data_IF_972327095503
#
_entry.id   IF_972327095503
#
_cell.length_a   1.000
_cell.length_b   1.000
_cell.length_c   1.000
_cell.angle_alpha   90.00
_cell.angle_beta   90.00
_cell.angle_gamma   90.00
#
_symmetry.space_group_name_H-M   'P 1'
#
loop_
_entity.id
_entity.type
_entity.pdbx_description
1 polymer ?
#
# COMPACT_ATOMS: atom_id res chain seq x y z
N UNK A 1 17.02 44.25 14.56
CA UNK A 1 18.48 43.00 15.75
C UNK A 1 18.54 42.15 14.82
N UNK A 2 19.85 41.22 14.58
CA UNK A 2 20.01 39.95 13.96
C UNK A 2 19.20 39.14 13.20
N UNK A 3 19.46 39.21 11.68
CA UNK A 3 20.07 38.50 10.65
C UNK A 3 20.41 36.78 10.97
N UNK A 4 19.64 36.21 10.85
CA UNK A 4 20.51 34.63 11.06
C UNK A 4 20.99 34.30 9.63
N UNK A 5 22.55 34.64 9.81
CA UNK A 5 22.86 33.76 8.43
C UNK A 5 23.39 32.05 9.12
N UNK A 6 23.30 31.11 8.41
CA UNK A 6 23.32 29.53 8.70
C UNK A 6 23.02 29.01 6.84
N UNK A 7 23.98 29.10 6.21
CA UNK A 7 24.44 28.28 5.52
C UNK A 7 26.43 28.21 4.65
N UNK A 8 26.82 27.81 6.04
CA UNK A 8 28.21 28.02 5.68
C UNK A 8 28.64 26.49 6.05
N UNK A 9 28.36 25.16 6.54
CA UNK A 9 29.36 24.47 6.58
C UNK A 9 29.76 23.29 5.59
N UNK A 10 31.00 23.16 5.32
CA UNK A 10 32.05 22.30 4.30
C UNK A 10 31.88 22.32 2.41
N UNK A 11 33.14 23.46 2.03
CA UNK A 11 34.10 22.94 1.53
C UNK A 11 35.25 23.69 1.67
N UNK A 12 36.19 23.08 2.11
CA UNK A 12 37.47 23.72 2.11
C UNK A 12 37.84 22.96 0.92
N UNK A 13 39.02 24.02 0.37
CA UNK A 13 40.34 23.07 -0.57
C UNK A 13 39.39 23.28 -1.82
N UNK A 14 39.13 24.12 -2.58
CA UNK A 14 39.22 24.45 -4.09
C UNK A 14 39.55 25.76 -4.28
N UNK A 15 41.02 25.74 -5.24
CA UNK A 15 41.13 27.58 -5.76
C UNK A 15 40.17 28.37 -6.00
N UNK A 16 39.71 29.32 -5.80
CA UNK A 16 38.66 30.87 -5.82
C UNK A 16 39.09 31.38 -7.25
N UNK A 17 38.13 30.85 -7.88
CA UNK A 17 38.38 32.07 -9.81
C UNK A 17 37.02 33.12 -9.22
N UNK A 18 37.53 34.42 -9.64
CA UNK A 18 37.21 35.44 -9.35
C UNK A 18 35.47 35.29 -10.08
N UNK A 19 35.88 34.88 -10.87
CA UNK A 19 35.13 34.80 -12.14
C UNK A 19 33.50 34.28 -11.58
N UNK A 20 33.43 33.46 -11.34
CA UNK A 20 32.68 32.49 -10.32
C UNK A 20 31.84 33.21 -9.02
N UNK A 21 32.45 34.53 -8.68
CA UNK A 21 32.26 34.82 -7.11
C UNK A 21 30.95 35.84 -7.85
N UNK A 22 31.50 36.56 -8.84
CA UNK A 22 30.66 38.01 -9.36
C UNK A 22 29.12 37.30 -10.46
N UNK A 23 29.35 35.62 -10.81
CA UNK A 23 27.94 35.21 -11.44
C UNK A 23 27.10 34.62 -10.12
N UNK A 24 27.97 34.45 -9.15
CA UNK A 24 27.09 33.95 -7.82
C UNK A 24 26.56 35.19 -7.36
N UNK A 25 26.72 36.10 -7.31
CA UNK A 25 26.63 37.60 -6.89
C UNK A 25 25.31 38.06 -7.60
N UNK A 26 25.47 38.26 -8.99
CA UNK A 26 24.67 38.29 -9.88
C UNK A 26 23.20 37.70 -9.93
N UNK A 27 23.26 35.99 -9.73
CA UNK A 27 22.76 35.09 -9.83
C UNK A 27 21.48 35.46 -8.29
N UNK A 28 22.33 35.84 -7.23
CA UNK A 28 21.66 36.16 -5.87
C UNK A 28 20.97 37.37 -6.23
N UNK A 29 21.29 38.34 -6.53
CA UNK A 29 20.89 39.44 -6.81
C UNK A 29 19.64 39.36 -7.65
N UNK A 30 19.17 38.66 -8.74
CA UNK A 30 18.34 38.39 -9.70
C UNK A 30 17.56 37.54 -8.64
N UNK A 31 17.89 36.53 -7.92
CA UNK A 31 17.25 35.54 -6.64
C UNK A 31 15.92 36.43 -5.69
N UNK A 32 17.04 37.59 -5.54
CA UNK A 32 16.44 38.75 -4.51
C UNK A 32 15.25 39.06 -4.97
N UNK A 33 15.80 39.81 -5.96
CA UNK A 33 14.45 40.76 -6.95
C UNK A 33 13.38 39.74 -7.35
N UNK A 34 13.25 38.66 -7.82
CA UNK A 34 12.52 37.44 -7.93
C UNK A 34 11.57 37.33 -6.73
N UNK A 35 12.55 37.00 -5.61
CA UNK A 35 11.76 36.72 -4.30
C UNK A 35 10.70 37.87 -3.48
N UNK A 36 10.87 38.55 -3.85
CA UNK A 36 10.51 40.19 -3.67
C UNK A 36 9.07 40.58 -4.03
N UNK A 37 9.06 40.72 -5.46
CA UNK A 37 8.11 40.66 -6.32
C UNK A 37 7.12 39.57 -6.96
N UNK A 38 6.99 38.18 -6.49
CA UNK A 38 6.31 37.14 -6.64
C UNK A 38 5.84 36.15 -5.63
N UNK A 39 4.52 36.46 -5.20
CA UNK A 39 4.34 35.74 -4.26
C UNK A 39 4.88 34.17 -3.71
N UNK A 40 4.92 33.49 -2.77
CA UNK A 40 5.13 32.28 -2.54
C UNK A 40 4.38 31.01 -3.21
N UNK A 41 3.35 31.74 -3.12
CA UNK A 41 1.97 31.01 -3.12
C UNK A 41 1.70 30.57 -5.19
N UNK A 42 2.73 31.38 -5.95
CA UNK A 42 2.91 31.55 -7.38
C UNK A 42 3.95 30.87 -7.64
N UNK A 43 4.94 30.85 -6.76
CA UNK A 43 6.71 29.92 -6.67
C UNK A 43 5.75 28.41 -6.64
N UNK A 44 5.45 27.97 -5.92
CA UNK A 44 4.78 26.70 -5.27
C UNK A 44 4.03 25.90 -6.27
N UNK A 45 3.01 26.88 -7.07
CA UNK A 45 2.83 26.85 -8.17
C UNK A 45 3.05 26.39 -9.52
N UNK A 46 4.19 27.02 -9.67
CA UNK A 46 4.94 27.35 -10.95
C UNK A 46 5.91 25.85 -10.38
N UNK A 47 6.57 25.36 -9.61
CA UNK A 47 7.38 24.55 -9.36
C UNK A 47 6.22 23.39 -9.08
N UNK A 48 5.32 22.87 -9.00
CA UNK A 48 4.05 21.94 -8.94
C UNK A 48 4.05 21.54 -10.54
N UNK A 49 3.56 22.55 -11.13
CA UNK A 49 3.32 22.68 -12.64
C UNK A 49 4.68 22.27 -13.83
N UNK A 50 5.91 22.73 -13.06
CA UNK A 50 6.94 22.26 -13.98
C UNK A 50 7.42 20.69 -13.66
N UNK A 51 7.36 20.51 -12.44
CA UNK A 51 7.43 18.91 -11.84
C UNK A 51 6.81 17.78 -12.84
N UNK A 52 5.34 18.60 -13.00
CA UNK A 52 4.18 18.01 -13.63
C UNK A 52 4.51 17.37 -15.36
N UNK A 53 4.87 18.66 -15.77
CA UNK A 53 5.22 19.03 -17.08
C UNK A 53 6.87 18.15 -17.77
N UNK A 54 7.54 18.19 -16.39
CA UNK A 54 9.05 17.80 -16.86
C UNK A 54 8.49 15.75 -16.76
N UNK A 55 8.02 15.51 -16.03
CA UNK A 55 7.02 14.12 -15.78
C UNK A 55 6.40 13.74 -16.99
N UNK A 56 5.51 14.42 -17.81
CA UNK A 56 5.19 13.75 -18.72
C UNK A 56 5.94 14.23 -20.25
N UNK A 57 6.96 14.86 -19.84
CA UNK A 57 8.51 14.43 -21.35
C UNK A 57 8.85 13.14 -20.82
N UNK A 58 8.46 12.66 -19.67
CA UNK A 58 9.25 11.38 -19.40
C UNK A 58 10.49 11.68 -18.90
N UNK A 59 10.87 13.14 -18.31
CA UNK A 59 11.95 13.05 -17.20
C UNK A 59 11.94 13.27 -15.53
N UNK A 60 11.05 12.36 -15.56
CA UNK A 60 10.65 11.90 -14.11
C UNK A 60 11.66 11.73 -13.08
N UNK A 61 12.93 11.52 -13.57
CA UNK A 61 14.36 11.71 -12.24
C UNK A 61 14.30 13.22 -12.07
N UNK A 62 14.48 13.85 -12.43
CA UNK A 62 14.68 15.58 -12.76
C UNK A 62 13.65 15.90 -11.82
N UNK A 63 12.32 15.78 -11.96
CA UNK A 63 10.46 15.77 -11.63
C UNK A 63 11.30 15.57 -9.87
N UNK A 64 11.67 14.90 -9.76
CA UNK A 64 11.92 14.24 -8.46
C UNK A 64 13.25 15.38 -7.87
N UNK A 65 14.18 15.30 -8.91
CA UNK A 65 15.13 16.51 -7.77
C UNK A 65 14.51 17.81 -7.52
N UNK A 66 13.46 18.46 -9.10
CA UNK A 66 13.42 19.29 -8.35
C UNK A 66 12.13 19.50 -6.94
N UNK A 67 11.38 19.05 -7.08
CA UNK A 67 10.96 18.64 -5.26
C UNK A 67 11.53 18.03 -4.52
N UNK A 68 11.87 17.54 -4.87
CA UNK A 68 13.39 17.18 -3.28
C UNK A 68 13.81 18.30 -2.76
N UNK A 69 14.40 19.19 -3.69
CA UNK A 69 15.35 20.59 -3.77
C UNK A 69 13.78 21.57 -3.07
N UNK A 70 12.75 21.66 -3.69
CA UNK A 70 11.33 22.32 -3.58
C UNK A 70 10.90 21.48 -1.88
N UNK A 71 10.96 20.80 -1.26
CA UNK A 71 10.36 19.83 -0.10
C UNK A 71 11.77 20.69 0.61
N UNK A 72 12.67 20.83 0.74
CA UNK A 72 14.19 20.99 1.52
C UNK A 72 14.30 22.33 1.63
N UNK A 73 13.59 22.98 1.15
CA UNK A 73 13.82 24.63 0.80
C UNK A 73 13.10 25.01 2.38
N UNK A 74 13.75 26.28 3.37
CA UNK A 74 13.34 26.29 4.42
C UNK A 74 11.71 27.24 4.51
N UNK A 75 11.91 28.37 3.44
CA UNK A 75 10.50 28.32 2.92
C UNK A 75 9.39 27.73 3.04
N UNK A 76 9.35 26.08 2.36
CA UNK A 76 8.41 25.35 2.11
C UNK A 76 8.53 24.11 3.45
N UNK A 77 9.52 24.29 3.78
CA UNK A 77 9.89 22.91 5.34
C UNK A 77 9.05 22.70 6.40
N UNK A 78 9.06 24.52 6.74
CA UNK A 78 8.13 25.34 7.72
C UNK A 78 6.95 25.19 7.81
N UNK A 79 6.65 25.52 6.69
CA UNK A 79 5.11 25.76 6.39
C UNK A 79 4.64 24.10 5.70
N UNK A 80 3.78 23.83 6.48
CA UNK A 80 3.15 22.34 6.79
C UNK A 80 1.97 22.15 5.42
N UNK A 81 1.19 23.11 5.54
CA UNK A 81 0.78 22.89 3.90
C UNK A 81 0.60 23.05 2.84
N UNK A 82 1.96 24.34 2.33
CA UNK A 82 2.80 24.08 1.29
C UNK A 82 3.37 23.02 1.38
N UNK A 83 3.97 22.17 2.10
CA UNK A 83 4.77 20.84 2.06
C UNK A 83 4.25 19.82 1.42
N UNK A 84 3.04 19.53 2.15
CA UNK A 84 2.17 19.04 2.06
C UNK A 84 1.29 18.84 0.48
N UNK A 85 1.19 20.25 -0.13
CA UNK A 85 1.06 20.15 -1.49
C UNK A 85 2.42 19.99 -2.71
N UNK A 86 3.76 19.93 -2.20
CA UNK A 86 4.89 19.10 -2.68
C UNK A 86 4.82 17.43 -2.42
N UNK A 87 4.37 17.16 -1.85
CA UNK A 87 3.87 15.65 -1.53
C UNK A 87 3.53 15.02 -2.38
N UNK A 88 1.80 15.51 -2.32
CA UNK A 88 1.30 15.19 -3.52
C UNK A 88 1.65 15.20 -4.62
N UNK A 89 2.20 16.42 -4.87
CA UNK A 89 2.96 16.51 -6.28
C UNK A 89 3.51 15.57 -6.10
N UNK A 90 4.35 15.28 -5.75
CA UNK A 90 5.41 14.09 -6.00
C UNK A 90 4.70 12.52 -6.19
N UNK A 91 3.36 12.41 -5.43
CA UNK A 91 2.58 10.89 -5.62
C UNK A 91 2.19 11.26 -6.75
N UNK A 92 1.63 12.35 -7.16
CA UNK A 92 1.19 12.53 -9.00
C UNK A 92 2.13 12.11 -9.65
N UNK A 93 3.37 12.75 -9.56
CA UNK A 93 4.65 13.08 -10.67
C UNK A 93 5.21 11.39 -11.22
N UNK A 94 5.08 10.26 -9.37
CA UNK A 94 5.71 9.37 -9.10
C UNK A 94 4.71 8.39 -10.06
N UNK A 95 3.44 8.76 -9.84
CA UNK A 95 2.10 7.70 -10.84
C UNK A 95 2.34 7.96 -12.27
N UNK A 96 2.35 8.77 -12.80
CA UNK A 96 2.21 9.43 -14.08
C UNK A 96 3.70 9.23 -14.96
N UNK A 97 4.55 9.35 -14.17
CA UNK A 97 6.21 8.60 -14.15
C UNK A 97 6.45 7.62 -13.84
N UNK A 98 5.41 6.50 -13.70
CA UNK A 98 6.03 5.56 -13.07
C UNK A 98 6.67 4.79 -12.31
N UNK A 99 7.36 5.86 -11.23
CA UNK A 99 8.21 5.60 -10.23
C UNK A 99 7.80 5.26 -8.78
N UNK A 100 7.58 3.84 -8.20
CA UNK A 100 7.00 3.68 -7.38
C UNK A 100 7.89 4.62 -6.02
N UNK A 101 9.15 4.73 -6.18
CA UNK A 101 10.08 5.03 -5.28
C UNK A 101 9.28 6.18 -4.26
N UNK A 102 9.59 7.31 -5.68
CA UNK A 102 8.38 8.79 -5.45
C UNK A 102 7.08 8.66 -4.77
N UNK A 103 6.27 7.64 -5.38
CA UNK A 103 5.21 7.19 -4.64
C UNK A 103 5.02 7.04 -3.20
N UNK A 104 6.08 5.81 -2.97
CA UNK A 104 6.26 5.56 -1.49
C UNK A 104 6.63 6.22 -0.67
N UNK A 105 7.91 7.33 -1.24
CA UNK A 105 8.26 8.58 -0.03
C UNK A 105 7.18 9.28 0.23
N UNK A 106 6.78 9.54 -0.83
CA UNK A 106 4.93 10.87 0.01
C UNK A 106 4.35 10.09 0.55
N UNK A 107 3.92 8.74 0.32
CA UNK A 107 3.06 7.97 1.21
C UNK A 107 3.18 7.98 2.31
N UNK A 108 4.34 7.55 2.77
CA UNK A 108 4.72 7.57 3.90
C UNK A 108 5.28 8.96 5.02
N UNK A 109 5.45 9.98 4.21
CA UNK A 109 5.39 11.14 5.01
C UNK A 109 3.99 11.51 5.10
N UNK A 110 2.52 11.24 4.23
CA UNK A 110 1.61 11.58 4.90
C UNK A 110 1.08 11.00 5.63
N UNK A 111 1.37 9.46 5.71
CA UNK A 111 1.38 8.87 7.33
C UNK A 111 1.66 9.18 8.05
N UNK A 112 3.42 9.63 8.44
CA UNK A 112 3.83 10.37 9.38
C UNK A 112 3.32 11.91 9.82
N UNK A 113 3.16 12.51 8.89
CA UNK A 113 2.41 13.97 9.15
C UNK A 113 0.84 13.86 9.60
N UNK A 114 -0.14 12.79 9.31
CA UNK A 114 -1.25 12.66 9.89
C UNK A 114 -1.55 11.45 10.60
N UNK A 115 -0.56 11.06 11.42
CA UNK A 115 -0.71 9.65 11.85
C UNK A 115 -1.63 9.68 13.20
N UNK A 116 -2.84 10.71 13.14
CA UNK A 116 -4.13 10.75 14.47
C UNK A 116 -4.98 9.94 12.80
N UNK A 117 -4.74 10.39 11.81
CA UNK A 117 -5.84 10.45 10.48
C UNK A 117 -5.73 8.65 9.94
N UNK A 118 -6.85 7.94 9.65
CA UNK A 118 -6.79 6.75 8.52
C UNK A 118 -6.36 7.25 7.25
N UNK A 119 -6.97 8.75 6.67
CA UNK A 119 -6.56 8.84 5.44
C UNK A 119 -5.33 8.28 4.58
N UNK A 120 -4.03 9.03 5.95
CA UNK A 120 -3.07 8.64 4.90
C UNK A 120 -2.58 7.18 4.72
N UNK A 121 -3.06 6.32 5.75
CA UNK A 121 -3.00 4.81 5.22
C UNK A 121 -3.59 4.09 4.28
N UNK A 122 -5.02 5.11 4.12
CA UNK A 122 -6.13 5.15 3.09
C UNK A 122 -5.27 5.09 1.96
N UNK A 123 -5.12 6.27 1.54
CA UNK A 123 -4.25 7.00 0.24
C UNK A 123 -2.88 6.21 0.41
N UNK A 124 -2.29 5.25 1.39
CA UNK A 124 -1.37 4.41 0.58
C UNK A 124 -1.17 3.39 0.40
N UNK A 125 -2.40 2.75 0.64
CA UNK A 125 -3.44 1.59 0.42
C UNK A 125 -4.00 2.03 -1.00
N UNK A 126 -4.56 2.89 -1.39
CA UNK A 126 -4.66 2.76 -3.09
C UNK A 126 -3.92 3.21 -3.89
N UNK A 127 -2.98 3.68 -3.19
CA UNK A 127 -1.20 3.78 -4.21
C UNK A 127 -0.62 2.34 -4.10
N UNK A 128 -0.88 1.84 -3.67
CA UNK A 128 0.14 0.18 -3.67
C UNK A 128 -1.00 -0.75 -4.57
N UNK A 129 -2.27 0.03 -4.88
CA UNK A 129 -3.31 -0.94 -5.90
C UNK A 129 -3.12 -0.39 -6.83
N UNK A 130 -2.55 0.77 -7.67
CA UNK A 130 -2.93 1.66 -8.84
C UNK A 130 -2.16 0.79 -10.03
N UNK A 131 -2.12 -0.45 -9.56
CA UNK A 131 -1.62 -1.26 -11.79
C UNK A 131 -0.13 -1.08 -12.23
N UNK A 132 0.49 -1.18 -11.15
CA UNK A 132 1.83 -1.32 -11.38
C UNK A 132 2.03 -2.80 -11.74
N UNK A 133 2.97 -2.91 -13.01
CA UNK A 133 2.54 -4.68 -13.46
C UNK A 133 4.22 -5.09 -12.49
N UNK A 134 5.12 -4.45 -11.45
CA UNK A 134 6.00 -5.06 -11.00
C UNK A 134 5.58 -4.57 -9.50
N UNK A 135 5.36 -5.65 -8.92
CA UNK A 135 5.34 -5.91 -7.48
C UNK A 135 6.47 -5.27 -6.65
N UNK A 136 8.14 -5.03 -7.19
CA UNK A 136 8.53 -5.09 -6.21
C UNK A 136 9.32 -3.33 -6.28
N UNK A 137 8.59 -2.50 -7.21
CA UNK A 137 8.59 -0.83 -7.06
C UNK A 137 7.66 -0.96 -5.42
N UNK A 138 7.10 -1.70 -4.79
CA UNK A 138 5.66 -1.65 -3.58
C UNK A 138 6.84 -1.89 -2.66
N UNK A 139 7.51 -3.09 -2.24
CA UNK A 139 8.03 -3.85 -1.32
C UNK A 139 9.62 -3.56 -1.59
N UNK A 140 9.96 -2.10 -1.06
CA UNK A 140 11.14 -2.11 -1.14
C UNK A 140 11.74 -2.19 1.13
N UNK A 141 12.81 -3.16 1.33
CA UNK A 141 12.90 -3.53 2.88
C UNK A 141 12.80 -2.29 3.50
N UNK A 142 12.98 -0.93 3.33
CA UNK A 142 12.98 -0.06 3.63
C UNK A 142 11.55 0.37 4.48
N UNK A 143 10.53 0.19 3.18
CA UNK A 143 9.02 0.49 3.05
C UNK A 143 8.51 -0.57 4.80
N UNK A 144 8.98 -2.02 3.99
CA UNK A 144 8.38 -3.21 5.02
C UNK A 144 8.80 -2.66 6.40
N UNK A 145 10.23 -2.71 6.55
CA UNK A 145 10.75 -2.01 7.64
C UNK A 145 10.28 -0.84 8.46
N UNK A 146 9.73 0.09 7.96
CA UNK A 146 8.63 1.11 8.40
C UNK A 146 7.46 1.10 9.07
N UNK A 147 6.10 0.17 8.17
CA UNK A 147 5.44 -0.59 8.18
C UNK A 147 5.31 -1.51 9.78
N UNK A 148 6.10 -2.21 9.72
CA UNK A 148 6.65 -2.65 10.78
C UNK A 148 6.72 -2.36 12.00
N UNK A 149 7.50 -1.01 11.80
CA UNK A 149 8.15 -0.40 13.21
C UNK A 149 6.26 0.32 13.53
N UNK A 150 5.30 0.65 12.71
CA UNK A 150 4.40 1.64 12.73
C UNK A 150 2.99 0.25 13.44
N UNK A 151 3.41 -0.72 12.92
CA UNK A 151 2.49 -1.93 13.62
C UNK A 151 2.56 -2.21 14.85
N UNK A 152 4.25 -2.55 14.83
CA UNK A 152 4.82 -3.02 16.65
C UNK A 152 4.33 -1.68 17.87
N UNK A 153 4.09 -0.80 17.01
CA UNK A 153 4.53 0.65 17.68
C UNK A 153 2.92 0.76 18.06
N UNK A 154 2.02 0.58 17.42
CA UNK A 154 0.47 0.60 17.43
C UNK A 154 0.14 -0.58 18.79
N UNK A 155 0.45 -1.54 17.75
CA UNK A 155 0.44 -2.60 19.36
C UNK A 155 0.97 -2.67 20.71
N UNK A 156 2.20 -1.76 20.89
CA UNK A 156 2.91 -1.31 22.09
C UNK A 156 1.80 -0.23 22.95
N UNK A 157 1.50 0.92 22.39
CA UNK A 157 0.62 1.64 22.41
C UNK A 157 -1.09 0.80 23.42
N UNK A 158 -1.47 0.47 22.31
CA UNK A 158 -2.54 -0.15 23.34
C UNK A 158 -2.12 -1.47 23.87
N UNK A 159 -1.74 -2.31 23.64
CA UNK A 159 -0.15 -2.87 25.21
C UNK A 159 -0.35 -2.56 26.24
N UNK A 160 -0.06 -0.91 26.32
CA UNK A 160 0.38 -0.43 27.36
C UNK A 160 -0.98 0.32 28.00
N UNK A 161 -1.87 0.70 27.75
CA UNK A 161 -3.12 0.98 28.03
C UNK A 161 -3.75 -0.50 28.48
N UNK A 162 -3.55 -1.35 27.62
CA UNK A 162 -4.15 -2.49 28.22
C UNK A 162 -3.49 -3.07 29.98
N UNK A 163 -2.42 -2.95 30.17
CA UNK A 163 -1.54 -3.50 31.07
C UNK A 163 -2.01 -2.68 32.20
N UNK A 164 -2.54 -1.03 32.16
CA UNK A 164 -2.76 -0.24 32.95
C UNK A 164 -3.98 -0.44 33.44
N UNK A 165 -4.74 -1.07 32.94
CA UNK A 165 -6.53 -1.69 32.92
C UNK A 165 -6.53 -2.83 33.59
N UNK A 166 -5.87 -3.54 33.64
CA UNK A 166 -5.61 -5.48 33.95
C UNK A 166 -4.25 -5.72 34.41
N UNK A 167 -3.97 -5.96 35.61
CA UNK A 167 -3.34 -7.00 36.17
C UNK A 167 -3.91 -8.20 36.27
N UNK A 168 -2.76 -9.45 36.22
CA UNK A 168 -3.05 -10.65 36.06
C UNK A 168 -3.49 -11.38 34.57
N UNK A 169 -3.58 -10.64 33.79
CA UNK A 169 -3.48 -11.38 32.16
C UNK A 169 -2.60 -12.01 31.71
N UNK A 170 -1.29 -11.73 31.53
CA UNK A 170 -0.27 -12.08 31.09
C UNK A 170 0.27 -13.24 31.13
N UNK A 171 -0.18 -14.21 31.71
CA UNK A 171 0.00 -15.86 31.70
C UNK A 171 -0.85 -16.20 30.36
N UNK A 172 -2.12 -15.70 30.51
CA UNK A 172 -3.39 -16.11 29.50
C UNK A 172 -2.59 -15.89 28.01
N UNK A 173 -2.40 -14.47 27.79
CA UNK A 173 -2.10 -14.14 26.44
C UNK A 173 -0.30 -15.00 26.21
N UNK A 174 0.11 -15.32 26.61
CA UNK A 174 1.70 -16.27 26.68
C UNK A 174 0.88 -17.43 26.10
N UNK A 175 0.16 -18.41 26.82
CA UNK A 175 -0.33 -19.44 26.52
C UNK A 175 -1.41 -19.39 24.98
N UNK A 176 -2.07 -18.61 24.68
CA UNK A 176 -2.36 -18.63 23.37
C UNK A 176 -1.15 -18.21 22.31
N UNK A 177 -0.17 -17.50 22.73
CA UNK A 177 0.69 -17.15 21.34
C UNK A 177 0.87 -18.52 21.22
N UNK A 178 1.64 -19.49 22.85
CA UNK A 178 2.09 -20.81 22.49
C UNK A 178 1.37 -21.82 21.79
N UNK A 179 -0.07 -21.63 21.87
CA UNK A 179 -1.10 -22.45 21.63
C UNK A 179 -0.58 -22.55 19.91
N UNK A 180 -0.85 -21.31 19.47
CA UNK A 180 -0.42 -20.32 17.99
C UNK A 180 0.45 -21.56 17.60
N UNK A 181 2.02 -21.11 18.69
CA UNK A 181 3.02 -21.93 18.44
C UNK A 181 3.26 -23.39 18.34
N UNK A 182 2.22 -23.65 18.83
CA UNK A 182 2.01 -25.48 18.49
C UNK A 182 1.09 -25.51 17.88
N UNK A 183 0.56 -24.84 17.14
CA UNK A 183 -0.39 -25.07 15.73
C UNK A 183 0.78 -25.74 14.59
N UNK A 184 0.91 -26.86 14.43
CA UNK A 184 1.61 -27.56 13.27
C UNK A 184 2.15 -26.49 12.55
N UNK A 185 3.55 -26.02 12.85
CA UNK A 185 4.10 -25.30 11.25
C UNK A 185 5.79 -26.38 11.47
N UNK A 186 6.21 -27.09 10.69
CA UNK A 186 7.38 -27.87 10.64
C UNK A 186 8.66 -26.37 11.27
N UNK A 187 9.39 -27.13 11.93
CA UNK A 187 10.67 -26.57 12.43
C UNK A 187 11.45 -25.75 11.36
N UNK A 188 11.98 -26.63 10.67
CA UNK A 188 12.69 -27.17 8.92
C UNK A 188 11.83 -26.16 8.26
N UNK A 189 10.46 -25.52 8.72
CA UNK A 189 10.31 -24.60 7.39
C UNK A 189 10.01 -23.03 8.12
N UNK A 190 10.72 -22.60 9.07
CA UNK A 190 10.18 -21.99 10.39
C UNK A 190 11.44 -20.82 9.80
N UNK A 191 12.57 -20.90 9.72
CA UNK A 191 13.59 -19.84 9.73
C UNK A 191 13.45 -18.39 8.28
N UNK A 192 12.23 -18.71 7.39
CA UNK A 192 11.87 -17.93 6.64
C UNK A 192 10.72 -17.50 6.98
N UNK A 193 9.96 -17.63 7.65
CA UNK A 193 8.72 -17.98 8.05
C UNK A 193 7.91 -17.31 9.07
N UNK A 194 9.08 -17.64 10.46
CA UNK A 194 8.66 -16.67 11.52
C UNK A 194 8.11 -15.79 12.01
N UNK A 195 6.87 -15.88 12.46
CA UNK A 195 5.98 -14.67 12.47
C UNK A 195 6.31 -14.23 13.69
N UNK A 196 6.78 -14.77 14.57
CA UNK A 196 7.67 -14.04 16.02
C UNK A 196 8.14 -13.18 15.27
N UNK A 197 9.33 -13.00 14.21
CA UNK A 197 9.64 -11.49 13.88
C UNK A 197 9.01 -10.42 13.42
N UNK A 198 7.47 -10.53 13.43
CA UNK A 198 6.55 -9.67 13.38
C UNK A 198 5.77 -9.42 14.84
N UNK A 199 5.90 -10.54 15.91
CA UNK A 199 5.28 -9.69 17.11
C UNK A 199 6.24 -9.44 18.50
N UNK A 200 7.20 -9.67 18.02
CA UNK A 200 8.19 -8.86 19.47
C UNK A 200 7.59 -7.12 19.13
N UNK A 201 6.79 -6.81 20.40
CA UNK A 201 6.45 -5.55 20.52
C UNK A 201 7.39 -5.09 21.53
N UNK A 202 8.06 -3.87 21.65
CA UNK A 202 8.73 -3.14 22.04
C UNK A 202 8.32 -3.59 23.66
N UNK A 203 8.82 -3.76 24.14
CA UNK A 203 8.47 -4.01 26.25
C UNK A 203 8.43 -2.42 26.78
N UNK A 204 8.70 -1.47 25.92
CA UNK A 204 8.87 -0.03 26.21
C UNK A 204 8.95 0.55 24.90
N UNK A 205 8.30 1.40 24.84
CA UNK A 205 8.29 2.44 24.13
C UNK A 205 9.02 3.66 24.27
N UNK A 206 10.21 3.91 23.89
CA UNK A 206 10.88 5.64 23.99
C UNK A 206 10.01 6.44 24.28
N UNK A 207 10.27 7.38 25.33
CA UNK A 207 9.15 8.45 25.41
C UNK A 207 9.24 9.90 24.26
N UNK A 208 10.43 9.60 23.76
CA UNK A 208 10.17 10.68 22.73
C UNK A 208 9.83 10.75 21.33
N UNK A 209 9.24 9.43 21.16
CA UNK A 209 8.72 8.74 20.07
C UNK A 209 7.07 9.37 20.20
N UNK A 210 6.73 8.69 21.41
CA UNK A 210 5.50 9.31 21.83
C UNK A 210 4.79 10.72 22.25
N UNK A 211 6.08 11.11 22.80
CA UNK A 211 5.74 13.18 21.96
C UNK A 211 5.97 13.60 21.33
N UNK A 212 6.52 12.62 20.48
CA UNK A 212 6.40 13.45 18.70
C UNK A 212 5.30 13.36 17.77
N UNK A 213 4.62 12.14 18.62
CA UNK A 213 3.97 11.83 17.96
C UNK A 213 2.53 12.17 18.21
N UNK A 214 2.63 13.14 19.42
CA UNK A 214 1.68 13.91 20.21
C UNK A 214 0.38 12.54 20.52
N UNK A 215 0.55 11.24 20.65
CA UNK A 215 -0.85 10.27 20.73
C UNK A 215 -1.43 10.07 22.16
N UNK A 216 -2.60 11.26 22.28
CA UNK A 216 -3.16 10.75 22.85
C UNK A 216 -4.13 9.70 22.28
N UNK A 217 -4.40 8.60 23.16
CA UNK A 217 -4.40 7.25 23.52
C UNK A 217 -4.80 6.63 21.69
N UNK A 218 -4.60 5.98 21.20
CA UNK A 218 -4.80 5.03 20.19
C UNK A 218 -5.59 3.98 21.53
N UNK A 219 -7.23 4.23 21.56
CA UNK A 219 -7.81 3.18 22.19
C UNK A 219 -8.40 1.87 21.65
N UNK A 220 -8.07 1.35 20.48
CA UNK A 220 -7.95 0.18 19.71
C UNK A 220 -6.91 0.48 18.17
N UNK A 221 -6.76 -1.06 18.28
CA UNK A 221 -5.88 -1.52 16.87
C UNK A 221 -6.37 -0.45 15.53
N UNK A 222 -5.64 -0.35 14.70
CA UNK A 222 -6.17 0.37 13.69
C UNK A 222 -6.44 -0.33 12.05
N UNK A 223 -7.50 -0.94 12.37
CA UNK A 223 -7.58 -1.99 10.91
C UNK A 223 -7.01 -1.77 9.38
N UNK A 224 -7.31 -0.78 9.23
CA UNK A 224 -6.38 -0.06 7.83
C UNK A 224 -4.72 -0.37 7.94
N UNK A 225 -4.53 -0.17 8.66
CA UNK A 225 -2.93 -0.15 9.29
C UNK A 225 -2.27 -1.71 8.78
N UNK A 226 -3.46 -2.38 9.26
CA UNK A 226 -3.10 -4.09 9.71
C UNK A 226 -3.39 -4.81 8.28
N UNK A 227 -4.43 -4.17 7.63
CA UNK A 227 -4.80 -4.24 6.03
C UNK A 227 -3.71 -4.22 5.18
N UNK A 228 -3.45 -3.28 4.95
CA UNK A 228 -1.99 -2.40 4.22
C UNK A 228 -0.74 -3.50 4.56
N UNK A 229 -0.86 -3.30 5.82
CA UNK A 229 0.55 -4.11 6.25
C UNK A 229 0.04 -6.08 5.39
N UNK A 230 -0.77 -6.30 5.91
CA UNK A 230 -1.51 -7.79 4.70
C UNK A 230 -0.77 -7.61 2.96
N UNK A 231 -1.61 -6.68 2.80
CA UNK A 231 -1.09 -6.29 1.89
C UNK A 231 0.68 -6.19 1.15
N UNK A 232 0.90 -5.81 2.05
CA UNK A 232 2.37 -5.50 1.61
C UNK A 232 3.19 -6.87 2.12
N UNK A 233 2.84 -7.59 2.38
CA UNK A 233 3.36 -9.59 2.96
C UNK A 233 2.51 -10.17 1.80
N UNK A 234 1.78 -9.90 0.96
CA UNK A 234 1.20 -10.81 0.22
C UNK A 234 2.39 -10.46 -1.18
N UNK A 235 2.25 -8.95 -1.42
CA UNK A 235 2.98 -8.98 -2.37
C UNK A 235 4.66 -9.22 -1.78
N UNK A 236 4.89 -9.19 -0.92
CA UNK A 236 5.85 -9.82 -0.21
C UNK A 236 6.56 -11.49 -0.02
N UNK A 237 5.54 -11.95 -1.38
CA UNK A 237 5.17 -13.44 -1.05
C UNK A 237 5.12 -14.28 0.72
N UNK A 238 4.49 -13.43 1.11
CA UNK A 238 4.35 -14.35 2.42
C UNK A 238 3.13 -14.29 2.78
N UNK A 239 2.46 -15.54 2.52
CA UNK A 239 1.05 -15.26 2.47
C UNK A 239 0.48 -15.57 3.60
N UNK A 240 1.63 -17.03 4.79
CA UNK A 240 1.26 -16.62 6.13
C UNK A 240 1.33 -15.74 6.85
N UNK A 241 1.88 -14.78 6.56
CA UNK A 241 2.08 -13.47 7.37
C UNK A 241 1.01 -12.93 6.68
N UNK A 242 0.46 -12.55 6.05
CA UNK A 242 -0.55 -11.79 4.54
C UNK A 242 -1.96 -12.36 5.98
N UNK A 243 -2.13 -13.68 5.93
CA UNK A 243 -3.37 -14.23 6.04
C UNK A 243 -3.13 -13.84 8.23
N UNK A 244 -2.46 -14.09 8.36
CA UNK A 244 -2.55 -13.05 9.99
C UNK A 244 -2.81 -12.31 10.42
N UNK A 245 -2.46 -10.94 9.26
CA UNK A 245 -2.71 -9.28 9.37
C UNK A 245 -3.88 -9.24 9.10
N UNK A 246 -4.52 -9.70 8.22
CA UNK A 246 -6.11 -9.74 7.53
C UNK A 246 -6.97 -10.03 8.85
N UNK A 247 -6.43 -11.36 9.54
CA UNK A 247 -7.58 -11.61 10.19
C UNK A 247 -7.36 -10.85 11.39
N UNK A 248 -5.98 -10.04 11.65
CA UNK A 248 -5.79 -9.46 12.99
C UNK A 248 -6.99 -8.16 12.58
N UNK A 249 -6.91 -7.52 11.59
CA UNK A 249 -7.87 -6.72 10.87
C UNK A 249 -9.20 -6.83 11.09
N UNK A 250 -9.30 -8.05 10.42
CA UNK A 250 -10.97 -8.89 10.94
C UNK A 250 -11.47 -8.46 11.95
N UNK A 251 -10.54 -9.29 13.16
CA UNK A 251 -11.02 -9.23 14.19
C UNK A 251 -11.53 -7.78 14.76
N UNK A 252 -11.07 -6.65 14.65
CA UNK A 252 -11.29 -5.31 14.71
C UNK A 252 -12.73 -4.79 13.86
N UNK A 253 -12.22 -5.20 12.86
CA UNK A 253 -13.34 -4.78 11.67
C UNK A 253 -13.39 -5.74 11.06
N UNK A 254 -15.23 -6.54 11.57
CA UNK A 254 -15.35 -7.36 10.99
C UNK A 254 -15.92 -7.32 9.84
N UNK A 255 -16.13 -7.88 9.00
CA UNK A 255 -17.14 -7.39 7.57
C UNK A 255 -16.82 -6.61 6.49
N UNK A 256 -15.65 -6.01 6.70
CA UNK A 256 -15.30 -5.10 5.86
C UNK A 256 -15.21 -5.77 4.70
N UNK A 257 -15.11 -5.22 3.22
CA UNK A 257 -15.50 -5.96 2.23
C UNK A 257 -14.54 -6.50 1.62
N UNK A 258 -13.15 -5.38 1.38
CA UNK A 258 -11.99 -5.10 1.70
C UNK A 258 -10.59 -6.34 2.32
N UNK A 259 -11.01 -6.41 2.97
CA UNK A 259 -10.23 -7.37 4.20
C UNK A 259 -10.75 -8.37 3.98
N UNK A 260 -11.60 -9.13 4.09
CA UNK A 260 -12.51 -9.84 3.88
C UNK A 260 -11.75 -10.74 2.59
N UNK A 261 -12.27 -10.22 1.49
CA UNK A 261 -11.56 -10.48 0.44
C UNK A 261 -10.34 -11.15 0.70
N UNK A 262 -9.64 -9.65 1.07
CA UNK A 262 -8.01 -9.80 1.48
C UNK A 262 -7.83 -11.32 1.73
N UNK A 263 -8.78 -11.55 2.86
CA UNK A 263 -8.30 -12.73 3.59
C UNK A 263 -8.14 -14.14 3.53
N UNK A 264 -9.24 -14.00 2.78
CA UNK A 264 -10.12 -15.31 2.30
C UNK A 264 -8.89 -15.42 0.71
N UNK A 265 -8.17 -14.76 -0.17
CA UNK A 265 -7.42 -14.87 -0.71
C UNK A 265 -6.11 -15.52 -0.13
N UNK A 266 -5.44 -14.48 0.91
CA UNK A 266 -3.98 -14.88 1.89
C UNK A 266 -4.21 -16.26 2.55
N UNK A 267 -5.46 -16.90 2.89
CA UNK A 267 -5.62 -18.36 3.08
C UNK A 267 -5.86 -19.30 2.22
N UNK A 268 -6.09 -19.24 0.96
CA UNK A 268 -6.56 -19.93 -0.73
C UNK A 268 -4.84 -20.01 -1.20
N UNK A 269 -4.08 -18.83 -0.93
CA UNK A 269 -2.93 -18.65 -1.08
C UNK A 269 -1.70 -19.35 -0.04
N UNK A 270 -2.04 -19.61 1.26
CA UNK A 270 -1.14 -20.40 2.56
C UNK A 270 -1.74 -21.78 2.08
N UNK A 271 -2.53 -22.17 1.65
CA UNK A 271 -3.09 -23.38 1.53
C UNK A 271 -2.46 -24.08 0.11
N UNK A 272 -1.94 -23.40 -0.89
CA UNK A 272 -1.39 -23.45 -2.28
C UNK A 272 -0.07 -23.92 -2.13
N UNK A 273 0.79 -23.43 -1.23
CA UNK A 273 1.99 -23.44 -1.12
C UNK A 273 2.29 -24.83 -0.35
N UNK A 274 3.83 -25.25 -1.43
CA UNK A 274 4.80 -26.38 -0.88
C UNK A 274 4.59 -27.07 0.26
N UNK A 275 4.42 -26.75 1.49
CA UNK A 275 4.37 -26.70 2.83
C UNK A 275 2.86 -25.68 3.60
N UNK A 276 2.19 -26.85 4.06
CA UNK A 276 1.00 -26.68 4.72
C UNK A 276 0.21 -27.73 5.21
N UNK A 277 -0.22 -28.02 6.47
CA UNK A 277 -0.06 -28.98 6.96
C UNK A 277 -1.22 -29.50 6.87
N UNK A 278 -2.64 -28.46 7.23
CA UNK A 278 -3.95 -29.13 6.60
C UNK A 278 -4.42 -27.95 5.55
N UNK A 279 -4.35 -28.01 3.85
CA UNK A 279 -4.34 -27.83 3.20
C UNK A 279 -6.14 -27.59 3.22
N UNK A 280 -6.59 -28.64 3.31
CA UNK A 280 -8.04 -29.05 3.26
C UNK A 280 -8.87 -28.21 3.97
N UNK A 281 -8.18 -28.25 5.10
CA UNK A 281 -8.91 -27.05 6.23
C UNK A 281 -8.80 -25.73 5.22
N UNK A 282 -7.82 -25.07 5.18
CA UNK A 282 -7.09 -23.71 4.72
C UNK A 282 -8.31 -23.60 3.27
N UNK A 283 -8.28 -24.43 2.80
CA UNK A 283 -9.06 -23.89 1.71
C UNK A 283 -10.13 -23.87 1.89
N UNK A 284 -11.24 -24.76 2.97
CA UNK A 284 -12.01 -24.27 3.30
C UNK A 284 -12.64 -22.88 3.81
N UNK A 285 -11.57 -22.50 5.11
CA UNK A 285 -11.23 -21.64 5.57
C UNK A 285 -11.39 -19.96 4.54
N UNK A 286 -10.66 -20.40 3.65
CA UNK A 286 -10.44 -19.25 2.31
C UNK A 286 -12.02 -19.04 1.58
N UNK A 287 -12.50 -20.26 1.09
CA UNK A 287 -13.74 -19.78 0.40
C UNK A 287 -14.70 -19.61 1.73
N UNK A 288 -14.65 -20.02 2.79
CA UNK A 288 -16.28 -19.46 3.43
C UNK A 288 -15.85 -17.95 3.48
N UNK A 289 -14.40 -17.38 3.57
CA UNK A 289 -14.26 -15.68 3.72
C UNK A 289 -14.67 -15.00 2.20
N UNK A 290 -14.21 -16.02 1.50
CA UNK A 290 -14.99 -15.67 -0.30
C UNK A 290 -16.14 -15.70 -0.77
N UNK A 291 -16.82 -16.58 0.01
CA UNK A 291 -18.51 -16.37 -0.21
C UNK A 291 -19.14 -15.25 1.56
N UNK A 292 -18.68 -14.94 2.21
CA UNK A 292 -19.12 -13.89 3.02
C UNK A 292 -18.67 -12.93 2.44
N UNK A 293 -17.18 -12.50 1.46
CA UNK A 293 -17.40 -11.55 0.80
C UNK A 293 -18.43 -11.38 -0.38
N UNK A 294 -18.33 -12.45 -0.64
CA UNK A 294 -19.80 -12.23 -2.29
C UNK A 294 -21.17 -11.81 -1.55
N UNK A 295 -21.55 -12.52 -0.40
CA UNK A 295 -22.88 -12.14 0.31
C UNK A 295 -22.72 -10.43 0.86
N UNK A 296 -21.74 -10.14 1.13
CA UNK A 296 -21.41 -8.55 1.32
C UNK A 296 -21.61 -7.59 0.39
N UNK A 297 -21.19 -7.98 -0.54
CA UNK A 297 -21.09 -7.48 -1.70
C UNK A 297 -22.55 -7.50 -2.81
N UNK A 298 -23.59 -8.54 -2.11
CA UNK A 298 -24.70 -8.62 -2.83
C UNK A 298 -24.54 -9.10 -3.83
N UNK A 299 -23.46 -10.51 -4.17
CA UNK A 299 -23.31 -11.29 -5.59
C UNK A 299 -23.39 -10.63 -6.59
N UNK A 300 -22.83 -9.38 -7.08
CA UNK A 300 -23.16 -8.22 -8.02
C UNK A 300 -21.74 -8.94 -8.64
N UNK A 301 -21.20 -8.99 -10.26
CA UNK A 301 -20.92 -9.08 -11.24
C UNK A 301 -19.27 -9.26 -10.81
N UNK A 302 -18.70 -8.47 -9.53
CA UNK A 302 -17.24 -8.48 -9.15
C UNK A 302 -17.33 -9.81 -8.37
N UNK A 303 -17.98 -9.80 -7.58
CA UNK A 303 -17.94 -11.01 -6.62
C UNK A 303 -18.13 -12.04 -7.43
N UNK A 304 -18.80 -12.53 -8.56
CA UNK A 304 -19.03 -13.54 -8.63
C UNK A 304 -17.47 -14.19 -9.43
N UNK A 305 -17.03 -12.75 -10.37
CA UNK A 305 -15.92 -12.96 -10.93
C UNK A 305 -14.94 -13.51 -10.13
N UNK A 306 -15.17 -13.00 -8.68
CA UNK A 306 -13.64 -13.18 -7.80
C UNK A 306 -13.99 -14.65 -7.46
N UNK A 307 -15.27 -15.33 -7.09
CA UNK A 307 -15.25 -16.41 -6.78
C UNK A 307 -14.97 -17.34 -7.82
N UNK A 308 -15.17 -17.30 -9.26
CA UNK A 308 -14.52 -18.25 -10.03
C UNK A 308 -12.94 -18.13 -10.15
N UNK A 309 -12.37 -16.82 -9.94
CA UNK A 309 -11.26 -16.79 -9.99
C UNK A 309 -10.54 -17.81 -8.88
N UNK A 310 -11.01 -17.82 -7.66
CA UNK A 310 -11.03 -18.42 -6.43
C UNK A 310 -10.87 -19.90 -6.98
N UNK A 311 -11.81 -20.33 -7.52
CA UNK A 311 -12.07 -21.68 -8.40
C UNK A 311 -10.67 -22.49 -9.22
N UNK A 312 -10.59 -21.32 -10.03
CA UNK A 312 -9.53 -21.26 -11.02
C UNK A 312 -8.42 -21.48 -10.44
N UNK A 313 -7.85 -20.56 -9.26
CA UNK A 313 -7.05 -20.94 -8.43
C UNK A 313 -6.42 -22.04 -8.12
N UNK A 314 -7.62 -22.69 -7.40
CA UNK A 314 -7.51 -24.21 -7.08
C UNK A 314 -7.25 -24.93 -7.67
N UNK A 315 -7.57 -25.02 -9.07
CA UNK A 315 -7.39 -25.97 -10.22
C UNK A 315 -8.91 -26.92 -10.59
N UNK A 316 -9.85 -25.88 -9.90
CA UNK A 316 -11.69 -26.49 -9.95
C UNK A 316 -11.54 -25.67 -11.04
N UNK A 317 -11.48 -25.92 -12.48
CA UNK A 317 -11.94 -25.05 -13.37
C UNK A 317 -13.05 -25.18 -13.59
N UNK A 318 -13.87 -26.67 -13.26
CA UNK A 318 -15.35 -26.93 -13.92
C UNK A 318 -16.46 -25.92 -13.13
N UNK A 319 -15.96 -25.64 -11.78
CA UNK A 319 -16.45 -24.57 -11.17
C UNK A 319 -16.22 -23.50 -11.11
N UNK A 320 -15.09 -23.47 -11.88
CA UNK A 320 -15.16 -21.70 -12.47
C UNK A 320 -15.59 -21.14 -13.40
N UNK A 321 -15.60 -22.08 -14.11
CA UNK A 321 -16.56 -22.07 -15.82
C UNK A 321 -17.95 -21.41 -15.47
N UNK A 322 -18.45 -22.14 -14.33
CA UNK A 322 -19.94 -21.82 -13.81
C UNK A 322 -20.01 -20.24 -13.50
N UNK A 323 -19.49 -20.02 -12.77
CA UNK A 323 -19.10 -18.47 -12.43
C UNK A 323 -18.78 -17.62 -13.23
N UNK A 324 -17.89 -17.74 -14.41
CA UNK A 324 -17.37 -16.92 -15.12
C UNK A 324 -18.56 -16.56 -16.13
N UNK A 325 -19.47 -17.75 -16.39
CA UNK A 325 -20.64 -17.64 -17.59
C UNK A 325 -21.63 -16.93 -16.69
N UNK A 326 -21.74 -16.79 -15.27
CA UNK A 326 -22.96 -16.52 -14.74
C UNK A 326 -22.39 -14.49 -15.29
N UNK A 327 -21.05 -14.58 -15.13
CA UNK A 327 -20.46 -13.32 -15.12
C UNK A 327 -21.13 -12.40 -15.97
N UNK A 328 -20.80 -13.16 -17.33
CA UNK A 328 -21.04 -12.47 -18.85
C UNK A 328 -22.78 -12.31 -19.17
N UNK A 329 -23.37 -13.23 -18.33
CA UNK A 329 -25.03 -13.50 -17.91
C UNK A 329 -25.55 -11.77 -17.34
N UNK A 330 -24.68 -11.51 -16.50
CA UNK A 330 -24.92 -10.35 -15.33
C UNK A 330 -25.02 -8.77 -16.13
N UNK A 331 -25.72 -8.20 -15.78
CA UNK A 331 -25.98 -6.50 -16.29
C UNK A 331 -24.56 -5.97 -15.87
N UNK A 332 -23.52 -5.20 -16.69
CA UNK A 332 -22.71 -4.89 -16.37
C UNK A 332 -23.04 -3.42 -15.50
N UNK A 333 -22.48 -3.01 -14.76
CA UNK A 333 -22.31 -2.15 -13.84
C UNK A 333 -22.41 -0.69 -14.82
N UNK A 334 -23.81 -0.89 -14.23
CA UNK A 334 -24.12 0.88 -15.04
C UNK A 334 -23.35 2.01 -14.30
N UNK A 335 -21.86 2.46 -15.35
CA UNK A 335 -21.09 3.54 -15.08
C UNK A 335 -21.61 4.68 -15.84
N UNK A 336 -22.56 5.26 -14.93
CA UNK A 336 -22.90 7.10 -15.43
C UNK A 336 -23.23 7.28 -16.96
N UNK A 337 -24.63 7.18 -17.27
CA UNK A 337 -24.73 8.12 -18.09
C UNK A 337 -23.91 8.09 -20.02
N UNK A 338 -22.70 7.54 -20.17
CA UNK A 338 -22.10 8.41 -20.94
C UNK A 338 -21.03 7.30 -21.84
N UNK A 339 -21.30 5.64 -21.59
CA UNK A 339 -20.57 4.78 -22.13
C UNK A 339 -21.64 3.43 -21.99
N UNK A 340 -21.82 2.70 -23.33
CA UNK A 340 -22.32 1.36 -23.58
C UNK A 340 -22.03 0.65 -22.42
N UNK A 341 -22.37 -0.36 -21.56
CA UNK A 341 -21.79 -1.14 -20.95
C UNK A 341 -20.82 -2.26 -21.44
N UNK A 342 -19.47 -1.73 -21.40
CA UNK A 342 -18.79 -3.00 -21.63
C UNK A 342 -18.71 -4.09 -21.46
N UNK A 343 -18.74 -5.25 -21.54
CA UNK A 343 -18.46 -6.88 -21.09
C UNK A 343 -17.92 -6.66 -20.13
N UNK A 344 -17.70 -7.79 -19.21
CA UNK A 344 -16.26 -8.05 -18.48
C UNK A 344 -15.37 -8.87 -18.97
N UNK A 345 -14.60 -7.81 -20.19
CA UNK A 345 -13.69 -8.72 -20.71
C UNK A 345 -12.78 -9.62 -20.09
N UNK A 346 -12.62 -9.24 -18.99
CA UNK A 346 -11.55 -10.57 -17.60
C UNK A 346 -12.56 -11.53 -17.66
N UNK A 347 -13.43 -12.16 -17.77
CA UNK A 347 -13.90 -13.28 -17.45
C UNK A 347 -14.25 -13.75 -18.79
N UNK A 348 -14.34 -13.36 -19.68
CA UNK A 348 -14.33 -14.02 -21.06
C UNK A 348 -13.25 -14.49 -21.21
N UNK A 349 -11.79 -13.43 -21.19
CA UNK A 349 -10.48 -13.81 -21.22
C UNK A 349 -10.21 -15.18 -20.21
N UNK A 350 -10.37 -14.97 -19.44
CA UNK A 350 -9.98 -16.28 -18.24
C UNK A 350 -10.84 -17.73 -18.33
N UNK A 351 -12.26 -17.39 -19.69
CA UNK A 351 -13.26 -18.98 -19.23
C UNK A 351 -11.97 -19.01 -21.00
N UNK A 352 -11.54 -18.66 -22.10
CA UNK A 352 -11.02 -18.58 -22.63
C UNK A 352 -9.75 -19.43 -22.79
N UNK A 353 -8.93 -19.32 -21.89
CA UNK A 353 -8.12 -19.73 -21.39
C UNK A 353 -8.39 -21.25 -20.86
N UNK A 354 -9.19 -21.23 -20.07
CA UNK A 354 -9.73 -22.77 -19.47
C UNK A 354 -10.57 -23.60 -21.24
N UNK A 355 -10.59 -23.24 -22.40
CA UNK A 355 -11.20 -23.88 -23.00
C UNK A 355 -9.76 -24.25 -24.57
N UNK A 356 -9.32 -23.13 -24.09
CA UNK A 356 -7.76 -23.43 -24.82
C UNK A 356 -6.95 -24.90 -24.27
N UNK A 357 -7.27 -25.04 -22.66
CA UNK A 357 -6.50 -26.16 -22.05
C UNK A 357 -7.19 -26.95 -22.46
N UNK A 358 -8.59 -27.40 -22.31
CA UNK A 358 -9.73 -28.48 -22.76
C UNK A 358 -9.74 -28.67 -23.89
N UNK A 359 -9.01 -27.94 -24.92
CA UNK A 359 -8.75 -28.47 -26.64
C UNK A 359 -10.05 -27.66 -27.36
N UNK A 360 -10.98 -27.22 -26.45
CA UNK A 360 -12.07 -26.58 -27.62
C UNK A 360 -11.57 -25.30 -27.64
N UNK A 361 -10.87 -25.12 -28.91
CA UNK A 361 -10.47 -23.79 -29.75
C UNK A 361 -11.52 -23.23 -30.38
N UNK A 362 -12.54 -23.66 -31.27
CA UNK A 362 -13.32 -23.12 -31.83
C UNK A 362 -14.05 -21.57 -31.00
N UNK A 363 -14.65 -22.87 -29.53
CA UNK A 363 -15.38 -21.72 -28.76
C UNK A 363 -14.77 -20.74 -27.73
N UNK A 364 -13.39 -21.09 -27.50
CA UNK A 364 -12.52 -20.20 -27.18
C UNK A 364 -12.20 -18.58 -28.04
N UNK A 365 -11.80 -19.20 -29.90
CA UNK A 365 -12.45 -17.85 -30.26
C UNK A 365 -13.64 -17.28 -30.83
N UNK A 366 -15.08 -18.09 -30.66
CA UNK A 366 -16.40 -17.29 -30.21
C UNK A 366 -16.15 -16.76 -29.18
N UNK A 367 -15.57 -17.10 -28.22
CA UNK A 367 -15.49 -15.80 -26.92
C UNK A 367 -14.69 -14.57 -26.83
N UNK A 368 -13.34 -14.57 -27.86
CA UNK A 368 -12.66 -13.53 -27.77
C UNK A 368 -12.77 -12.91 -28.53
N UNK A 369 -13.98 -14.04 -29.92
CA UNK A 369 -14.48 -12.32 -30.62
C UNK A 369 -15.54 -11.64 -30.02
N UNK A 370 -16.54 -12.19 -29.73
CA UNK A 370 -17.69 -11.63 -29.22
C UNK A 370 -17.61 -10.61 -27.90
N UNK A 371 -16.00 -10.78 -26.99
CA UNK A 371 -16.27 -10.23 -25.90
C UNK A 371 -14.73 -9.44 -25.38
N UNK A 372 -13.83 -9.21 -26.53
CA UNK A 372 -12.17 -9.02 -26.08
C UNK A 372 -11.74 -8.36 -27.72
N UNK A 373 -12.53 -8.30 -28.71
CA UNK A 373 -12.26 -7.41 -30.01
C UNK A 373 -12.44 -6.23 -29.60
N UNK A 374 -11.61 -5.30 -29.71
CA UNK A 374 -11.28 -4.18 -29.69
C UNK A 374 -12.03 -2.96 -30.80
#
# INVERSE_FOLDING_TARGET
>A
SLRYTGFYAFRKGKVKNRDTDNLNEEAHSMANRLRTRIPMNKWLRMIMRYAYVLTTFKRSLEAYNVLLKAISANVFYHDNPKKQALYLTMIGCGMIGKRGTMVQEGARWLCNYRQHKNDGFRIYAALVDSGYKDPTMYVSQNQLKYLTRMVRLMDAMVGNKNKENEGNNREQIRLLNEEILAMNIDPAAASENYYTRYYHTPTAVPPPIVKKMNVEGLSSLNPILLCLYGHMMTLSRSAVAASLFHMRAYAVAPKDRLNTLSLGISLLHTAIQRKSDDRHMQIVQGMMFIYEYAKLSGHNQESEYNIGRAFHLLGLTHLAVTHYEKVLCMPAPSKAATRQPKPFDKAAYNLHLIYITSGSLSLAQILLQKYCAV
#
